data_IF_729268210710
#
_entry.id   IF_729268210710
#
_cell.length_a   1.000
_cell.length_b   1.000
_cell.length_c   1.000
_cell.angle_alpha   90.00
_cell.angle_beta   90.00
_cell.angle_gamma   90.00
#
_symmetry.space_group_name_H-M   'P 1'
#
loop_
_entity.id
_entity.type
_entity.pdbx_description
1 polymer ?
#
# COMPACT_ATOMS: atom_id res chain seq x y z
N UNK A 1 5.19 -17.45 12.88
CA UNK A 1 4.52 -16.29 12.82
C UNK A 1 3.52 -16.18 11.62
N UNK A 2 2.23 -15.99 11.98
CA UNK A 2 1.46 -16.47 10.33
C UNK A 2 1.30 -15.23 9.73
N UNK A 3 1.80 -14.98 8.29
CA UNK A 3 1.77 -13.49 7.46
C UNK A 3 0.07 -13.75 6.85
N UNK A 4 -0.41 -12.65 7.12
CA UNK A 4 -1.51 -12.51 5.82
C UNK A 4 -0.77 -12.07 4.89
N UNK A 5 -1.61 -13.31 3.82
CA UNK A 5 -1.34 -12.68 1.98
C UNK A 5 -2.19 -12.02 1.80
N UNK A 6 -1.87 -10.87 0.86
CA UNK A 6 -2.93 -10.27 0.16
C UNK A 6 -2.70 -9.87 -1.01
N UNK A 7 -3.25 -10.22 -1.79
CA UNK A 7 -3.21 -10.73 -2.91
C UNK A 7 -4.10 -9.38 -3.71
N UNK A 8 -3.44 -8.71 -4.61
CA UNK A 8 -3.74 -7.66 -5.43
C UNK A 8 -3.65 -8.17 -6.81
N UNK A 9 -4.72 -8.15 -7.38
CA UNK A 9 -4.58 -8.28 -9.13
C UNK A 9 -4.18 -6.98 -9.89
N UNK A 10 -3.24 -6.97 -10.48
CA UNK A 10 -2.77 -6.11 -11.74
C UNK A 10 -3.22 -6.17 -13.08
N UNK A 11 -3.86 -5.73 -13.95
CA UNK A 11 -4.15 -5.96 -15.24
C UNK A 11 -4.91 -7.25 -15.24
N UNK A 12 -4.86 -8.56 -16.07
CA UNK A 12 -5.57 -9.12 -16.60
C UNK A 12 -5.05 -10.63 -16.63
N UNK A 13 -3.41 -10.60 -15.97
CA UNK A 13 -2.79 -11.95 -15.83
C UNK A 13 -2.04 -11.78 -14.74
N UNK A 14 -1.87 -10.77 -14.21
CA UNK A 14 -0.49 -10.28 -13.07
C UNK A 14 -1.03 -10.25 -11.37
N UNK A 15 -0.79 -10.71 -10.02
CA UNK A 15 -1.20 -10.01 -9.46
C UNK A 15 0.20 -10.03 -8.35
N UNK A 16 -0.10 -8.42 -7.67
CA UNK A 16 0.96 -8.39 -6.54
C UNK A 16 0.67 -9.31 -5.17
N UNK A 17 1.17 -9.65 -4.81
CA UNK A 17 1.19 -10.58 -3.68
C UNK A 17 1.77 -9.64 -2.48
N UNK A 18 1.47 -9.45 -1.30
CA UNK A 18 1.72 -8.40 -0.29
C UNK A 18 1.64 -9.37 0.91
N UNK A 19 2.86 -10.19 1.90
CA UNK A 19 2.77 -10.93 3.08
C UNK A 19 2.59 -9.76 3.82
N UNK A 20 1.83 -9.44 5.08
CA UNK A 20 2.04 -8.69 5.81
C UNK A 20 1.80 -9.43 7.75
N UNK A 21 3.16 -8.81 8.08
CA UNK A 21 3.02 -9.00 9.96
C UNK A 21 1.42 -8.86 10.58
N UNK A 22 0.29 -9.53 11.10
CA UNK A 22 -0.62 -9.07 11.35
C UNK A 22 -0.26 -8.63 12.84
N UNK A 23 1.03 -8.49 13.44
CA UNK A 23 1.69 -7.90 14.53
C UNK A 23 2.34 -6.49 14.39
N UNK A 24 2.45 -6.44 12.64
CA UNK A 24 3.00 -5.16 12.60
C UNK A 24 1.97 -3.81 12.15
N UNK A 25 1.93 -3.36 13.02
CA UNK A 25 0.73 -2.13 12.45
C UNK A 25 1.38 -1.58 11.33
N UNK A 26 2.98 -1.60 10.84
CA UNK A 26 2.88 -0.88 9.57
C UNK A 26 3.17 -1.32 8.77
N UNK A 27 2.86 -2.88 8.68
CA UNK A 27 2.38 -3.45 7.44
C UNK A 27 1.18 -3.88 7.26
N UNK A 28 0.33 -3.68 8.60
CA UNK A 28 -1.15 -3.68 8.49
C UNK A 28 -1.91 -2.64 7.84
N UNK A 29 -1.16 -1.56 8.12
CA UNK A 29 -1.28 0.13 7.69
C UNK A 29 -0.86 0.05 5.79
N UNK A 30 0.23 -0.50 5.43
CA UNK A 30 0.66 -0.64 4.29
C UNK A 30 -0.77 -1.67 3.24
N UNK A 31 -0.72 -2.59 4.14
CA UNK A 31 -1.88 -3.45 3.60
C UNK A 31 -3.05 -2.80 3.13
N UNK A 32 -3.52 -1.93 3.99
CA UNK A 32 -4.61 -1.07 3.79
C UNK A 32 -4.81 -0.38 2.70
N UNK A 33 -3.27 0.42 2.51
CA UNK A 33 -3.30 1.18 1.57
C UNK A 33 -3.28 0.19 0.15
N UNK A 34 -2.59 -0.47 -0.29
CA UNK A 34 -2.40 -1.88 -1.08
C UNK A 34 -4.18 -1.91 -1.30
N UNK A 35 -4.67 -2.11 -0.54
CA UNK A 35 -6.07 -2.60 -0.74
C UNK A 35 -6.95 -1.16 -1.24
N UNK A 36 -6.97 -0.28 -1.01
CA UNK A 36 -7.10 1.34 -1.54
C UNK A 36 -6.90 1.42 -3.33
N UNK A 37 -5.56 0.85 -3.47
CA UNK A 37 -5.07 0.72 -4.96
C UNK A 37 -5.87 -0.29 -5.30
N UNK A 38 -6.08 -1.50 -5.22
CA UNK A 38 -6.65 -2.41 -5.76
C UNK A 38 -7.92 -2.27 -6.16
N UNK A 39 -8.71 -1.25 -5.43
CA UNK A 39 -10.12 -1.04 -5.67
C UNK A 39 -10.00 -0.27 -7.15
N UNK A 40 -9.20 0.57 -7.55
CA UNK A 40 -8.30 1.49 -8.95
C UNK A 40 -8.65 0.53 -9.68
N UNK A 41 -8.20 -0.69 -9.90
CA UNK A 41 -7.76 -1.63 -10.98
C UNK A 41 -6.58 -1.26 -11.58
N UNK A 42 -4.85 -1.63 -11.23
CA UNK A 42 -4.32 -0.62 -12.39
C UNK A 42 -4.07 -1.89 -13.06
N UNK A 43 -4.07 -1.63 -14.31
CA UNK A 43 -3.85 -2.17 -15.48
C UNK A 43 -1.87 -2.32 -15.31
N UNK A 44 -1.11 -2.12 -14.64
CA UNK A 44 0.22 -2.24 -14.13
C UNK A 44 0.88 -1.94 -13.46
N UNK A 45 2.23 -2.49 -12.86
CA UNK A 45 2.98 -2.67 -12.15
C UNK A 45 3.30 -0.88 -11.75
N UNK A 46 3.27 -0.25 -12.54
CA UNK A 46 4.08 1.18 -12.88
C UNK A 46 2.36 2.13 -12.32
N UNK A 47 1.59 1.78 -13.05
CA UNK A 47 0.36 2.19 -12.42
C UNK A 47 -0.05 2.42 -11.09
N UNK A 48 -0.15 1.04 -10.80
CA UNK A 48 -0.05 0.61 -8.85
C UNK A 48 0.75 1.69 -8.25
N UNK A 49 1.62 1.76 -8.18
CA UNK A 49 2.76 2.57 -7.66
C UNK A 49 2.21 3.89 -7.88
N UNK A 50 2.10 4.65 -9.50
CA UNK A 50 1.48 6.32 -9.13
C UNK A 50 0.16 5.88 -8.49
N UNK A 51 -0.62 5.40 -7.90
CA UNK A 51 -2.20 5.09 -7.54
C UNK A 51 -1.30 4.99 -6.18
N UNK A 52 -0.79 4.13 -5.69
CA UNK A 52 -0.10 4.07 -4.29
C UNK A 52 0.56 5.30 -3.71
N UNK A 53 1.00 5.77 -4.71
CA UNK A 53 1.69 7.60 -4.26
C UNK A 53 0.86 8.52 -3.84
N UNK A 54 -0.43 8.75 -5.06
CA UNK A 54 -1.61 9.42 -4.81
C UNK A 54 -2.11 9.32 -3.24
N UNK A 55 -2.41 7.73 -3.15
CA UNK A 55 -3.10 7.67 -1.59
C UNK A 55 -2.58 8.25 -0.64
N UNK A 56 -1.05 7.91 -0.99
CA UNK A 56 -0.20 8.18 0.11
C UNK A 56 -0.39 9.74 0.53
N UNK A 57 -0.24 10.55 -0.64
CA UNK A 57 -0.48 12.07 -0.61
C UNK A 57 -1.63 12.40 0.01
N UNK A 58 -2.65 11.93 -0.68
CA UNK A 58 -4.20 12.49 -0.28
C UNK A 58 -4.36 11.45 1.12
N UNK A 59 -3.58 11.39 1.64
CA UNK A 59 -3.94 11.08 3.16
C UNK A 59 -3.59 12.11 4.04
N UNK A 60 -3.83 12.68 5.02
CA UNK A 60 -3.99 13.87 6.03
C UNK A 60 -3.11 13.86 6.32
N UNK A 61 -1.67 14.56 6.15
CA UNK A 61 -0.53 14.64 6.40
C UNK A 61 0.31 15.19 7.97
N UNK A 62 -1.08 14.68 8.97
CA UNK A 62 -0.37 14.55 10.13
C UNK A 62 0.28 13.87 10.74
N UNK A 63 0.30 12.53 9.66
CA UNK A 63 1.35 11.74 10.25
C UNK A 63 2.59 11.30 9.99
N UNK A 64 2.68 11.92 8.74
CA UNK A 64 3.70 11.93 8.04
C UNK A 64 5.22 13.46 8.16
N UNK A 65 4.54 14.69 8.52
CA UNK A 65 4.97 15.64 9.18
C UNK A 65 6.16 15.19 10.36
N UNK A 66 6.20 14.20 11.33
CA UNK A 66 6.55 14.47 12.10
C UNK A 66 7.44 13.69 12.15
N UNK A 67 8.07 13.04 10.97
CA UNK A 67 9.60 12.16 10.63
C UNK A 67 10.63 13.58 9.93
N UNK A 68 10.34 14.58 9.66
CA UNK A 68 11.23 15.73 9.39
C UNK A 68 11.40 16.51 10.15
N UNK A 69 12.46 16.19 11.25
CA UNK A 69 12.90 17.54 11.98
C UNK A 69 13.90 16.98 12.74
N UNK A 70 15.45 16.89 12.11
CA UNK A 70 16.36 16.72 12.37
C UNK A 70 17.27 17.57 11.04
N UNK A 71 17.06 18.91 11.00
CA UNK A 71 18.61 19.47 11.05
C UNK A 71 18.22 20.83 11.48
#
# INVERSE_FOLDING_TARGET
MEKEKITLAIGSDKALVFEADPGSKSDMDFAKLCQKVATKKPQSLQEFFILLNEVQQKLPSEIYRKRGRKI
#
